data_IF_167601294680
#
_entry.id   IF_167601294680
#
_cell.length_a   1.000
_cell.length_b   1.000
_cell.length_c   1.000
_cell.angle_alpha   90.00
_cell.angle_beta   90.00
_cell.angle_gamma   90.00
#
_symmetry.space_group_name_H-M   'P 1'
#
loop_
_entity.id
_entity.type
_entity.pdbx_description
1 polymer ?
#
# COMPACT_ATOMS: atom_id res chain seq x y z
N UNK A 1 -6.82 -10.65 -25.90
CA UNK A 1 -6.72 -11.49 -25.17
C UNK A 1 -7.36 -11.57 -23.93
N UNK A 2 -8.33 -12.63 -23.64
CA UNK A 2 -9.34 -12.55 -22.35
C UNK A 2 -8.55 -12.57 -21.45
N UNK A 3 -9.07 -12.48 -20.09
CA UNK A 3 -8.49 -12.67 -18.85
C UNK A 3 -8.27 -14.08 -18.33
N UNK A 4 -6.85 -13.98 -17.72
CA UNK A 4 -6.54 -14.75 -16.41
C UNK A 4 -7.82 -15.00 -15.89
N UNK A 5 -8.50 -15.75 -15.18
CA UNK A 5 -9.34 -15.79 -13.71
C UNK A 5 -10.65 -15.01 -13.87
N UNK A 6 -11.55 -15.20 -13.23
CA UNK A 6 -12.50 -13.70 -12.71
C UNK A 6 -11.81 -13.47 -11.53
N UNK A 7 -11.27 -13.41 -10.65
CA UNK A 7 -10.52 -12.91 -9.78
C UNK A 7 -9.17 -12.85 -8.99
N UNK A 8 -8.57 -12.23 -8.87
CA UNK A 8 -6.98 -11.93 -8.65
C UNK A 8 -6.12 -13.60 -8.05
N UNK A 9 -7.26 -14.00 -7.22
CA UNK A 9 -6.81 -15.46 -6.28
C UNK A 9 -6.65 -16.13 -7.43
N UNK A 10 -7.78 -16.75 -8.31
CA UNK A 10 -7.85 -17.70 -9.62
C UNK A 10 -6.25 -17.17 -10.52
N UNK A 11 -6.35 -16.02 -10.54
CA UNK A 11 -5.57 -15.72 -11.33
C UNK A 11 -3.42 -16.31 -11.02
N UNK A 12 -3.14 -15.76 -9.47
CA UNK A 12 -2.15 -16.35 -8.54
C UNK A 12 -2.64 -18.22 -8.20
N UNK A 13 -3.79 -18.55 -8.73
CA UNK A 13 -3.62 -20.14 -8.74
C UNK A 13 -3.17 -20.73 -9.26
N UNK A 14 -3.24 -20.13 -10.44
CA UNK A 14 -1.90 -20.52 -11.40
C UNK A 14 -0.37 -21.25 -11.24
N UNK A 15 -0.42 -20.12 -10.34
CA UNK A 15 1.39 -20.87 -9.86
C UNK A 15 0.84 -21.04 -8.05
N UNK A 16 0.91 -22.22 -7.35
CA UNK A 16 0.58 -22.20 -6.05
C UNK A 16 1.14 -21.52 -5.23
N UNK A 17 2.57 -21.40 -5.42
CA UNK A 17 3.16 -20.61 -3.95
C UNK A 17 3.07 -19.44 -4.31
N UNK A 18 2.52 -18.74 -5.66
CA UNK A 18 2.59 -16.86 -5.71
C UNK A 18 1.24 -17.09 -4.85
N UNK A 19 0.13 -17.52 -5.18
CA UNK A 19 -1.02 -17.50 -4.09
C UNK A 19 -1.01 -17.55 -2.25
N UNK A 20 0.23 -18.44 -2.25
CA UNK A 20 0.61 -19.10 -0.89
C UNK A 20 1.24 -17.94 -0.34
N UNK A 21 1.71 -17.20 -0.99
CA UNK A 21 2.54 -15.96 -0.44
C UNK A 21 1.99 -14.95 -0.43
N UNK A 22 1.13 -14.82 -1.72
CA UNK A 22 -0.14 -13.81 -1.43
C UNK A 22 -1.16 -13.56 0.11
N UNK A 23 -1.22 -15.07 -0.14
CA UNK A 23 -2.52 -14.83 1.46
C UNK A 23 -1.42 -14.77 2.61
N UNK A 24 -0.43 -15.17 2.79
CA UNK A 24 0.52 -14.63 3.80
C UNK A 24 0.52 -13.26 3.90
N UNK A 25 0.96 -12.56 2.64
CA UNK A 25 1.50 -11.32 2.81
C UNK A 25 -0.03 -10.20 3.63
N UNK A 26 -0.89 -10.57 2.68
CA UNK A 26 -2.23 -10.27 3.00
C UNK A 26 -2.54 -10.13 4.61
N UNK A 27 -2.72 -11.39 5.04
CA UNK A 27 -3.25 -11.33 6.42
C UNK A 27 -1.96 -11.17 7.61
N UNK A 28 -0.69 -10.92 7.09
CA UNK A 28 0.11 -10.72 8.17
C UNK A 28 0.79 -8.85 7.87
N UNK A 29 0.48 -8.33 7.26
CA UNK A 29 1.18 -7.18 6.52
C UNK A 29 -0.13 -6.09 6.29
N UNK A 30 -1.09 -6.82 5.49
CA UNK A 30 -1.82 -5.73 4.93
C UNK A 30 -2.91 -5.77 5.83
N UNK A 31 -3.33 -6.90 6.40
CA UNK A 31 -4.58 -6.64 6.88
C UNK A 31 -4.17 -6.82 8.50
N UNK A 32 -3.52 -7.49 9.11
CA UNK A 32 -3.48 -7.80 10.45
C UNK A 32 -1.86 -7.46 10.89
N UNK A 33 -1.05 -6.26 10.38
CA UNK A 33 0.23 -5.54 11.10
C UNK A 33 0.09 -4.52 12.32
N UNK A 34 1.08 -3.89 12.55
CA UNK A 34 1.17 -3.38 13.52
C UNK A 34 0.76 -1.50 13.43
N UNK A 35 0.88 -1.42 12.76
CA UNK A 35 0.17 0.12 12.38
C UNK A 35 -1.54 0.08 12.56
N UNK A 36 -1.68 1.23 12.72
CA UNK A 36 -3.19 1.68 12.60
C UNK A 36 -3.68 1.00 10.92
N UNK A 37 -4.85 0.39 11.63
CA UNK A 37 -4.96 -0.14 9.86
C UNK A 37 -5.95 0.98 9.42
N UNK A 38 -6.48 1.99 9.77
CA UNK A 38 -6.74 3.39 9.04
C UNK A 38 -5.80 4.29 8.40
N UNK A 39 -4.32 4.16 9.14
CA UNK A 39 -3.50 4.39 8.11
C UNK A 39 -2.90 3.86 7.02
N UNK A 40 -2.93 2.57 6.95
CA UNK A 40 -2.99 1.80 5.61
C UNK A 40 -3.57 2.24 4.66
N UNK A 41 -5.51 1.60 5.16
CA UNK A 41 -5.80 1.81 4.41
C UNK A 41 -6.57 3.30 3.59
N UNK A 42 -5.93 4.29 4.42
CA UNK A 42 -5.52 5.59 3.94
C UNK A 42 -4.61 5.83 2.87
N UNK A 43 -3.90 5.08 2.92
CA UNK A 43 -2.35 5.09 1.89
C UNK A 43 -2.69 4.19 0.77
N UNK A 44 -3.59 3.38 0.97
CA UNK A 44 -4.11 2.21 -0.06
C UNK A 44 -5.07 2.89 -1.35
N UNK A 45 -5.99 3.62 -0.40
CA UNK A 45 -6.49 4.32 -1.26
C UNK A 45 -6.36 5.46 -2.05
N UNK A 46 -4.82 6.04 -1.58
CA UNK A 46 -4.39 6.90 -2.19
C UNK A 46 -3.41 6.69 -3.31
N UNK A 47 -2.98 5.46 -3.04
CA UNK A 47 -1.96 4.37 -4.55
C UNK A 47 -3.19 3.93 -5.33
N UNK A 48 -4.46 4.19 -4.60
CA UNK A 48 -6.23 3.51 -5.84
C UNK A 48 -5.80 4.85 -6.83
N UNK A 49 -5.30 6.08 -6.39
CA UNK A 49 -6.61 7.55 -7.28
C UNK A 49 -7.47 7.64 -6.16
N UNK A 50 -7.86 7.45 -5.31
CA UNK A 50 -9.31 7.90 -4.79
C UNK A 50 -9.14 9.49 -5.09
N UNK A 51 -10.30 10.29 -5.64
CA UNK A 51 -9.70 11.76 -5.54
C UNK A 51 -9.90 12.13 -4.17
N UNK A 52 -10.44 11.94 -3.23
CA UNK A 52 -10.39 12.43 -1.67
C UNK A 52 -9.03 12.08 -1.43
N UNK A 53 -8.61 10.66 -0.94
CA UNK A 53 -6.99 10.21 -0.58
C UNK A 53 -6.20 11.35 -1.26
N UNK A 54 -5.99 11.53 -2.44
CA UNK A 54 -5.12 12.59 -3.19
C UNK A 54 -4.80 14.08 -2.85
N UNK A 55 -6.43 14.25 -1.66
CA UNK A 55 -6.20 16.04 -1.79
C UNK A 55 -5.40 15.62 -0.07
N UNK A 56 -3.88 15.91 -0.63
CA UNK A 56 -2.97 15.75 0.44
C UNK A 56 -3.42 16.81 2.16
N UNK A 57 -3.58 18.22 1.37
CA UNK A 57 -4.53 19.09 1.97
C UNK A 57 -5.35 18.62 3.08
N UNK A 58 -6.26 18.15 2.96
CA UNK A 58 -7.06 18.04 4.06
C UNK A 58 -6.63 16.52 5.37
N UNK A 59 -5.39 16.77 5.56
CA UNK A 59 -4.59 15.48 5.92
C UNK A 59 -3.62 16.39 7.38
N UNK A 60 -3.36 16.20 8.41
CA UNK A 60 -2.71 16.54 9.06
C UNK A 60 -2.06 15.84 9.83
N UNK A 61 -0.52 15.54 10.22
CA UNK A 61 0.11 14.81 10.85
C UNK A 61 -0.28 13.57 11.97
N UNK A 62 -1.10 12.51 11.89
CA UNK A 62 0.26 11.19 11.20
C UNK A 62 0.03 10.81 9.72
N UNK A 63 -1.46 11.20 9.48
CA UNK A 63 -2.01 11.06 8.27
C UNK A 63 -1.28 11.37 6.54
N UNK A 64 -1.14 12.89 7.05
CA UNK A 64 -0.15 13.41 5.63
C UNK A 64 1.02 13.27 5.92
N UNK A 65 1.72 12.85 6.76
CA UNK A 65 3.11 11.92 6.64
C UNK A 65 3.10 10.45 6.06
N UNK A 66 2.26 9.98 6.55
CA UNK A 66 1.64 8.76 5.72
C UNK A 66 1.38 8.79 4.31
N UNK A 67 0.78 9.90 3.81
CA UNK A 67 0.65 9.82 3.19
C UNK A 67 1.55 10.63 1.67
N UNK A 68 2.59 11.35 2.27
CA UNK A 68 4.07 11.81 1.23
C UNK A 68 4.68 10.89 1.38
N UNK A 69 4.77 9.75 2.29
CA UNK A 69 5.57 8.78 2.12
C UNK A 69 5.31 7.70 1.25
N UNK A 70 3.58 7.29 1.29
CA UNK A 70 3.29 6.45 0.05
C UNK A 70 3.31 7.01 -0.83
N UNK A 71 4.09 8.70 -1.37
CA UNK A 71 3.93 9.18 -2.84
C UNK A 71 5.34 8.53 -3.20
N UNK A 72 6.52 9.13 -1.85
CA UNK A 72 7.78 8.97 -2.25
C UNK A 72 7.96 7.10 -2.80
N UNK A 73 7.32 6.32 -1.87
CA UNK A 73 7.66 5.19 -2.48
C UNK A 73 7.39 5.06 -3.86
N UNK A 74 5.99 5.29 -4.06
CA UNK A 74 5.38 5.01 -5.54
C UNK A 74 5.79 5.96 -6.79
N UNK A 75 6.53 6.79 -6.46
CA UNK A 75 7.50 7.88 -7.43
C UNK A 75 8.89 8.15 -7.40
N UNK A 76 8.96 8.59 -6.40
CA UNK A 76 10.02 9.19 -6.13
C UNK A 76 10.35 8.83 -4.55
N UNK A 77 11.47 8.21 -4.63
CA UNK A 77 12.37 7.54 -3.18
C UNK A 77 12.99 8.60 -2.67
N UNK A 78 13.62 9.63 -3.43
CA UNK A 78 14.66 10.68 -3.49
C UNK A 78 13.68 11.99 -2.16
N UNK A 79 11.96 11.80 -2.03
CA UNK A 79 11.52 12.29 -1.57
C UNK A 79 11.36 12.10 -0.27
N UNK A 80 11.56 10.95 0.15
CA UNK A 80 11.72 10.19 1.74
C UNK A 80 13.07 11.09 2.31
N UNK A 81 13.28 12.92 2.38
CA UNK A 81 14.72 12.95 3.08
C UNK A 81 13.83 13.74 4.30
N UNK A 82 14.99 14.09 4.91
CA UNK A 82 15.24 13.98 6.35
C UNK A 82 14.39 14.67 7.29
N UNK A 83 13.16 15.73 6.77
CA UNK A 83 12.12 16.64 7.38
C UNK A 83 10.91 15.12 7.02
N UNK A 84 10.77 14.69 6.01
CA UNK A 84 9.79 13.82 6.04
C UNK A 84 10.09 12.91 6.69
N UNK A 85 10.95 11.82 7.23
CA UNK A 85 11.87 11.30 8.56
C UNK A 85 11.65 11.71 9.89
N UNK A 86 11.85 13.04 9.78
CA UNK A 86 11.42 13.39 11.23
C UNK A 86 10.13 13.40 11.65
N UNK A 87 9.54 13.79 10.79
CA UNK A 87 7.84 14.11 10.99
C UNK A 87 7.25 12.35 11.14
N UNK A 88 8.01 11.43 10.53
CA UNK A 88 7.32 10.10 10.10
C UNK A 88 7.94 9.50 11.88
N UNK A 89 8.81 9.83 12.65
CA UNK A 89 9.40 8.88 13.30
C UNK A 89 9.10 9.81 14.79
N UNK A 90 8.23 11.27 14.36
CA UNK A 90 7.53 11.75 15.36
C UNK A 90 6.07 11.05 15.85
N UNK A 91 5.64 10.40 14.69
CA UNK A 91 4.13 9.99 14.31
C UNK A 91 4.27 8.56 14.79
N UNK A 92 4.92 7.79 14.29
CA UNK A 92 5.35 6.48 14.59
C UNK A 92 6.54 5.85 15.07
N UNK A 93 6.46 4.31 15.72
CA UNK A 93 7.20 3.44 16.19
C UNK A 93 8.21 3.23 15.05
N UNK A 94 9.57 2.64 15.17
CA UNK A 94 10.38 1.85 14.12
C UNK A 94 9.23 0.68 13.76
N UNK A 95 8.85 0.17 14.38
CA UNK A 95 8.22 -1.23 13.93
C UNK A 95 6.59 -0.58 12.93
N UNK A 96 6.10 0.32 13.93
CA UNK A 96 4.97 1.02 12.85
C UNK A 96 5.52 1.43 11.35
N UNK A 97 6.72 1.92 11.51
CA UNK A 97 7.20 2.36 10.22
C UNK A 97 7.46 1.37 9.00
N UNK A 98 8.38 0.33 9.45
CA UNK A 98 8.59 -0.87 9.15
C UNK A 98 7.51 -1.46 8.19
N UNK A 99 6.56 -1.93 9.04
CA UNK A 99 5.51 -2.21 8.86
C UNK A 99 4.48 -1.23 7.87
N UNK A 100 4.42 -0.41 7.57
CA UNK A 100 3.70 0.64 7.11
C UNK A 100 4.52 0.59 5.84
N UNK A 101 5.99 0.47 5.73
CA UNK A 101 6.82 1.19 4.13
C UNK A 101 6.56 -0.21 3.40
N UNK A 102 6.14 -1.37 4.30
CA UNK A 102 6.20 -2.86 3.39
C UNK A 102 4.89 -3.01 3.15
N UNK A 103 4.06 -2.65 4.13
CA UNK A 103 2.01 -2.42 3.52
C UNK A 103 1.94 -1.66 2.07
N UNK A 104 2.70 -0.63 2.01
CA UNK A 104 2.67 0.59 0.95
C UNK A 104 3.17 -0.12 -0.33
N UNK A 105 4.19 -0.69 -0.23
CA UNK A 105 4.77 -1.20 -1.57
C UNK A 105 4.54 -2.84 -1.83
N UNK A 106 3.81 -3.62 -1.06
CA UNK A 106 3.45 -4.84 -1.22
C UNK A 106 1.52 -4.27 -1.93
N UNK A 107 0.93 -3.21 -1.56
CA UNK A 107 -0.25 -2.90 -1.71
C UNK A 107 0.16 -2.02 -3.71
N UNK A 108 0.76 -1.49 -3.61
CA UNK A 108 1.50 -0.70 -4.34
C UNK A 108 1.35 -1.40 -6.02
N UNK A 109 2.67 -2.80 -5.39
CA UNK A 109 2.78 -3.89 -6.60
C UNK A 109 1.42 -4.75 -6.90
N UNK A 110 0.56 -4.67 -6.17
CA UNK A 110 -1.53 -5.43 -6.52
C UNK A 110 -1.68 -4.72 -7.12
N UNK A 111 -1.88 -3.36 -6.34
CA UNK A 111 -2.74 -2.52 -7.65
C UNK A 111 -2.66 -2.57 -9.02
N UNK A 112 -1.22 -2.40 -9.34
CA UNK A 112 -0.77 -2.02 -10.78
C UNK A 112 -0.96 -3.48 -11.21
N UNK A 113 -0.28 -4.15 -10.72
CA UNK A 113 -0.88 -5.86 -11.01
C UNK A 113 -2.05 -6.36 -11.81
N UNK A 114 -3.03 -6.03 -10.64
CA UNK A 114 -4.55 -6.03 -11.34
C UNK A 114 -4.85 -5.54 -12.27
N UNK A 115 -4.68 -3.93 -12.14
CA UNK A 115 -4.55 -3.41 -13.31
C UNK A 115 -4.12 -3.90 -14.59
N UNK A 116 -3.04 -4.59 -15.02
CA UNK A 116 -2.58 -5.19 -16.07
C UNK A 116 -2.97 -6.11 -16.35
N UNK A 117 -3.78 -7.01 -15.93
CA UNK A 117 -4.52 -8.18 -15.85
C UNK A 117 -6.16 -8.29 -16.19
N UNK A 118 -6.42 -6.90 -16.11
CA UNK A 118 -7.74 -6.66 -16.58
C UNK A 118 -8.33 -6.36 -14.99
N UNK A 119 -8.27 -6.68 -13.89
CA UNK A 119 -8.82 -6.15 -12.40
C UNK A 119 -8.83 -4.81 -12.34
N UNK A 120 -10.29 -4.18 -11.25
CA UNK A 120 -10.19 -3.63 -10.22
C UNK A 120 -8.89 -3.28 -9.60
N UNK A 121 -8.48 -2.23 -9.08
CA UNK A 121 -6.90 -2.20 -8.31
C UNK A 121 -7.05 -3.01 -6.99
N UNK A 122 -8.49 -2.84 -6.52
CA UNK A 122 -8.86 -3.12 -5.24
C UNK A 122 -10.51 -3.59 -5.53
N UNK A 123 -10.39 -4.74 -4.67
CA UNK A 123 -11.78 -5.49 -4.40
C UNK A 123 -12.96 -4.62 -3.70
#
# INVERSE_FOLDING_TARGET
MRPLGSTADEIRALVPDALASWRYIRENVLDRGVVDQRIKELCYRYLANEPKATDLARFNDPERAALEWADAIAYDSDRAGDELWSRLHSSFSEEELVDLGCAIGFELGQQHWRRSVGLAPRD
#
